data_IF_976737379903
#
_entry.id   IF_976737379903
#
_cell.length_a   1.000
_cell.length_b   1.000
_cell.length_c   1.000
_cell.angle_alpha   90.00
_cell.angle_beta   90.00
_cell.angle_gamma   90.00
#
_symmetry.space_group_name_H-M   'P 1'
#
loop_
_entity.id
_entity.type
_entity.pdbx_description
1 polymer ?
#
# COMPACT_ATOMS: atom_id res chain seq x y z
N UNK A 1 -5.34 -21.21 -15.32
CA UNK A 1 -5.78 -21.00 -14.28
C UNK A 1 -7.20 -20.73 -13.95
N UNK A 2 -8.15 -21.95 -13.36
CA UNK A 2 -9.38 -21.46 -13.08
C UNK A 2 -9.64 -20.23 -11.85
N UNK A 3 -10.88 -19.47 -11.93
CA UNK A 3 -11.12 -18.59 -11.31
C UNK A 3 -10.61 -19.58 -9.75
N UNK A 4 -10.78 -20.59 -9.16
CA UNK A 4 -10.52 -21.30 -8.13
C UNK A 4 -8.86 -21.54 -7.60
N UNK A 5 -8.37 -21.50 -8.51
CA UNK A 5 -7.02 -21.30 -9.32
C UNK A 5 -6.33 -19.95 -8.61
N UNK A 6 -6.97 -19.30 -9.05
CA UNK A 6 -6.44 -17.90 -8.86
C UNK A 6 -6.94 -17.19 -7.12
N UNK A 7 -8.11 -18.05 -6.59
CA UNK A 7 -8.10 -18.19 -5.69
C UNK A 7 -7.25 -18.53 -3.99
N UNK A 8 -6.78 -19.58 -5.05
CA UNK A 8 -6.22 -20.18 -4.02
C UNK A 8 -4.36 -20.55 -4.33
N UNK A 9 -4.40 -18.70 -5.32
CA UNK A 9 -3.04 -18.60 -5.63
C UNK A 9 -1.98 -19.42 -6.05
N UNK A 10 -2.37 -20.52 -6.78
CA UNK A 10 -1.83 -21.33 -7.71
C UNK A 10 -0.86 -20.51 -8.78
N UNK A 11 -0.48 -19.09 -9.06
CA UNK A 11 0.05 -18.54 -10.03
C UNK A 11 1.71 -18.63 -9.69
N UNK A 12 2.62 -18.67 -10.19
CA UNK A 12 3.82 -18.39 -9.41
C UNK A 12 4.06 -16.39 -9.66
N UNK A 13 4.74 -15.82 -8.35
CA UNK A 13 4.96 -14.42 -7.95
C UNK A 13 4.05 -13.49 -7.55
N UNK A 14 4.27 -12.66 -6.94
CA UNK A 14 3.44 -11.92 -6.41
C UNK A 14 3.08 -10.59 -6.97
N UNK A 15 1.90 -9.92 -6.84
CA UNK A 15 1.38 -8.94 -7.57
C UNK A 15 1.15 -7.64 -5.94
N UNK A 16 2.39 -6.81 -5.59
CA UNK A 16 1.71 -6.32 -4.78
C UNK A 16 1.66 -4.72 -5.07
N UNK A 17 0.84 -4.08 -4.32
CA UNK A 17 0.38 -2.31 -5.02
C UNK A 17 1.02 -1.19 -4.07
N UNK A 18 1.35 -0.46 -3.55
CA UNK A 18 1.99 0.73 -3.38
C UNK A 18 0.42 0.94 -2.13
N UNK A 19 0.53 0.87 -1.16
CA UNK A 19 -0.23 1.24 -0.16
C UNK A 19 -0.83 0.31 0.77
N UNK A 20 -0.18 -0.92 0.46
CA UNK A 20 -1.05 -2.22 0.69
C UNK A 20 0.01 -3.10 1.58
N UNK A 21 0.05 -4.05 2.99
CA UNK A 21 1.04 -4.25 3.66
C UNK A 21 2.29 -4.72 3.20
N UNK A 22 2.07 -5.39 1.77
CA UNK A 22 3.87 -5.75 0.81
C UNK A 22 4.59 -4.98 0.87
N UNK A 23 4.16 -3.61 0.48
CA UNK A 23 4.57 -2.12 0.19
C UNK A 23 3.87 -0.66 0.40
N UNK A 24 3.53 -0.87 1.99
CA UNK A 24 3.31 0.37 2.64
C UNK A 24 3.35 1.80 1.79
N UNK A 25 4.42 2.23 1.38
CA UNK A 25 4.32 3.54 0.98
C UNK A 25 3.99 4.05 -0.41
N UNK A 26 3.09 4.50 -0.45
CA UNK A 26 1.98 4.96 -1.52
C UNK A 26 3.05 6.17 -2.65
N UNK A 27 4.26 6.75 -2.84
CA UNK A 27 4.44 7.31 -2.82
C UNK A 27 5.73 6.96 -4.20
N UNK A 28 5.61 5.30 -3.99
CA UNK A 28 5.90 4.19 -5.06
C UNK A 28 4.94 4.55 -6.30
N UNK A 29 3.65 4.43 -6.49
CA UNK A 29 3.11 4.99 -7.72
C UNK A 29 3.26 6.12 -8.50
N UNK A 30 4.29 7.38 -8.00
CA UNK A 30 4.54 8.31 -8.63
C UNK A 30 5.38 7.42 -9.90
N UNK A 31 6.72 6.57 -9.79
CA UNK A 31 7.80 6.33 -10.42
C UNK A 31 7.15 5.41 -11.66
N UNK A 32 6.13 4.21 -10.85
CA UNK A 32 5.16 3.61 -11.56
C UNK A 32 4.19 4.36 -12.72
N UNK A 33 3.62 5.76 -12.31
CA UNK A 33 2.83 6.10 -13.32
C UNK A 33 3.56 7.01 -14.08
N UNK A 34 4.61 7.47 -14.20
CA UNK A 34 5.87 7.95 -14.16
C UNK A 34 6.49 7.11 -15.57
N UNK A 35 6.60 5.99 -15.65
CA UNK A 35 7.11 4.71 -16.52
C UNK A 35 6.10 4.33 -17.07
N UNK A 36 4.87 4.12 -17.02
CA UNK A 36 3.86 3.95 -17.68
C UNK A 36 3.67 5.00 -18.55
N UNK A 37 3.51 5.98 -18.03
CA UNK A 37 2.72 7.18 -18.99
C UNK A 37 1.69 7.17 -18.56
N UNK A 38 1.01 6.58 -17.09
CA UNK A 38 -0.56 6.20 -17.03
C UNK A 38 -1.62 7.12 -17.42
N UNK A 39 -1.21 8.49 -17.06
CA UNK A 39 -2.29 9.95 -17.78
C UNK A 39 -2.56 9.58 -18.91
N UNK A 40 -1.67 9.61 -19.69
CA UNK A 40 -1.87 9.59 -21.19
C UNK A 40 -2.40 8.14 -21.81
N UNK A 41 -2.02 7.23 -21.11
CA UNK A 41 -2.44 5.53 -21.98
C UNK A 41 -3.16 5.20 -21.02
N UNK A 42 -3.88 5.48 -19.41
CA UNK A 42 -4.31 4.74 -19.44
C UNK A 42 -5.31 5.65 -18.69
N UNK A 43 -6.01 6.92 -19.12
CA UNK A 43 -6.46 7.94 -18.07
C UNK A 43 -6.85 7.77 -16.76
N UNK A 44 -6.01 7.43 -16.20
CA UNK A 44 -5.36 7.36 -14.75
C UNK A 44 -4.75 8.12 -14.21
N UNK A 45 -5.21 9.12 -13.07
CA UNK A 45 -4.06 10.26 -12.31
C UNK A 45 -4.37 10.34 -10.89
N UNK A 46 -3.03 10.52 -10.29
CA UNK A 46 -3.19 10.59 -9.03
C UNK A 46 -3.36 11.71 -8.19
N UNK A 47 -4.26 11.73 -7.14
CA UNK A 47 -4.49 12.83 -6.28
C UNK A 47 -2.94 13.37 -5.43
N UNK A 48 -3.36 14.60 -4.38
CA UNK A 48 -2.29 14.86 -3.68
C UNK A 48 -1.77 13.78 -2.74
N UNK A 49 -2.98 13.10 -2.06
CA UNK A 49 -2.83 12.08 -1.38
C UNK A 49 -2.50 11.23 -2.46
N UNK A 50 -1.81 10.69 -3.13
CA UNK A 50 -1.90 9.67 -4.24
C UNK A 50 -2.57 8.34 -4.37
N UNK A 51 -3.94 8.92 -4.32
CA UNK A 51 -5.28 8.04 -4.67
C UNK A 51 -5.39 8.19 -6.28
N UNK A 52 -5.90 7.03 -6.75
CA UNK A 52 -5.92 7.20 -7.87
C UNK A 52 -6.97 7.72 -8.57
N UNK A 53 -7.19 8.45 -9.86
CA UNK A 53 -8.63 9.12 -10.42
C UNK A 53 -8.61 8.58 -11.91
N UNK A 54 -9.74 8.02 -12.41
CA UNK A 54 -11.00 7.88 -11.35
C UNK A 54 -11.11 6.47 -10.22
N UNK A 55 -11.64 6.23 -8.96
CA UNK A 55 -11.84 5.79 -8.47
C UNK A 55 -11.90 3.92 -9.19
N UNK A 56 -11.26 2.87 -8.16
CA UNK A 56 -11.92 1.40 -8.36
C UNK A 56 -10.47 1.15 -9.29
N UNK A 57 -9.55 2.50 -9.88
CA UNK A 57 -8.46 2.06 -10.72
C UNK A 57 -7.50 1.10 -9.67
N UNK A 58 -6.80 0.10 -10.56
CA UNK A 58 -6.11 -0.71 -9.79
C UNK A 58 -4.71 -0.53 -10.46
N UNK A 59 -3.61 -0.26 -9.66
CA UNK A 59 -1.87 -0.35 -10.37
C UNK A 59 -1.44 -1.02 -9.15
N UNK A 60 -0.17 -1.32 -9.79
CA UNK A 60 0.91 -2.70 -8.72
C UNK A 60 2.25 -3.40 -9.83
N UNK A 61 3.11 -3.52 -9.08
CA UNK A 61 3.98 -4.80 -10.03
C UNK A 61 3.97 -6.36 -9.87
N UNK A 62 4.48 -6.64 -10.90
CA UNK A 62 4.45 -8.11 -10.78
C UNK A 62 6.21 -8.18 -10.38
N UNK A 63 6.01 -9.38 -9.56
CA UNK A 63 7.12 -9.89 -9.16
C UNK A 63 7.28 -11.50 -9.54
N UNK A 64 7.51 -11.86 -10.60
CA UNK A 64 7.11 -13.46 -11.43
C UNK A 64 8.74 -14.08 -10.83
N UNK A 65 9.15 -14.07 -9.77
CA UNK A 65 10.09 -15.17 -9.07
C UNK A 65 9.78 -16.09 -8.22
N UNK A 66 9.88 -17.50 -8.90
CA UNK A 66 9.81 -18.62 -8.08
C UNK A 66 9.63 -19.19 -6.35
N UNK A 67 10.51 -17.75 -5.56
CA UNK A 67 10.29 -17.53 -4.24
C UNK A 67 9.54 -16.37 -3.89
N UNK A 68 8.61 -15.73 -4.76
CA UNK A 68 8.14 -14.79 -4.18
C UNK A 68 6.72 -15.33 -3.70
N UNK A 69 6.83 -14.74 -2.28
CA UNK A 69 5.32 -14.71 -1.38
C UNK A 69 4.81 -13.03 -0.65
N UNK A 70 4.10 -13.24 -0.74
CA UNK A 70 3.40 -12.43 -0.12
C UNK A 70 3.63 -12.40 1.34
N UNK A 71 3.96 -10.94 1.92
CA UNK A 71 4.25 -10.77 3.01
C UNK A 71 3.69 -9.12 3.69
N UNK A 72 3.96 -8.97 5.20
CA UNK A 72 2.91 -7.70 5.49
C UNK A 72 4.66 -7.17 6.01
N UNK A 73 4.99 -5.84 5.70
CA UNK A 73 5.42 -4.96 6.99
C UNK A 73 4.56 -4.52 8.09
N UNK A 74 5.07 -5.02 9.06
CA UNK A 74 4.10 -5.13 10.65
C UNK A 74 4.02 -3.55 10.63
N UNK A 75 5.39 -3.40 11.66
CA UNK A 75 5.58 -2.15 12.55
C UNK A 75 7.14 -1.60 12.05
N UNK A 76 7.70 -0.51 12.24
CA UNK A 76 9.15 -0.16 11.75
C UNK A 76 10.09 0.63 12.71
N UNK A 77 11.00 0.34 13.20
CA UNK A 77 11.72 1.31 14.03
C UNK A 77 12.01 2.38 13.57
N UNK A 78 12.82 3.38 14.20
CA UNK A 78 13.12 4.88 13.68
C UNK A 78 14.18 4.10 12.82
N UNK A 79 15.46 3.83 13.16
CA UNK A 79 16.16 3.25 12.74
C UNK A 79 15.95 2.77 11.17
N UNK A 80 14.92 1.80 10.89
CA UNK A 80 14.48 1.24 9.89
C UNK A 80 14.35 2.52 8.83
N UNK A 81 13.55 3.34 9.22
CA UNK A 81 13.21 3.98 8.39
C UNK A 81 13.94 5.83 8.26
N UNK A 82 14.69 5.97 9.14
CA UNK A 82 16.09 6.73 8.81
C UNK A 82 17.02 6.08 7.37
N UNK A 83 17.14 4.79 7.57
CA UNK A 83 17.78 4.21 6.28
C UNK A 83 16.82 3.75 5.01
N UNK A 84 15.87 4.22 5.06
CA UNK A 84 14.70 4.06 3.83
C UNK A 84 14.63 5.16 3.50
N UNK A 85 14.67 5.95 4.09
CA UNK A 85 14.50 7.36 3.69
C UNK A 85 15.97 7.96 3.01
N UNK A 86 17.41 7.26 3.80
CA UNK A 86 18.45 7.77 3.07
C UNK A 86 18.85 7.16 1.76
N UNK A 87 18.18 5.53 1.61
CA UNK A 87 17.87 4.83 0.19
C UNK A 87 17.29 6.08 -0.60
N UNK A 88 16.36 6.12 0.02
CA UNK A 88 15.30 6.81 -0.94
C UNK A 88 15.22 8.27 -1.22
N UNK A 89 16.23 8.67 -0.59
CA UNK A 89 16.73 10.05 -1.26
C UNK A 89 15.66 11.12 -0.76
N UNK A 90 15.31 11.18 0.67
CA UNK A 90 13.94 12.24 1.46
C UNK A 90 14.22 12.02 2.77
N UNK A 91 13.98 13.07 2.91
CA UNK A 91 14.34 13.80 4.73
C UNK A 91 13.21 12.81 5.35
N UNK A 92 13.98 12.19 6.37
CA UNK A 92 13.37 11.04 7.37
C UNK A 92 11.88 11.82 8.05
N UNK A 93 11.33 12.61 8.10
CA UNK A 93 10.18 13.47 8.38
C UNK A 93 9.22 12.80 7.25
N UNK A 94 9.66 13.13 5.79
CA UNK A 94 8.58 12.63 4.71
C UNK A 94 8.45 11.39 4.89
N UNK A 95 9.30 10.10 4.88
CA UNK A 95 9.35 8.97 4.86
C UNK A 95 8.56 8.52 6.29
N UNK A 96 8.40 8.98 7.51
CA UNK A 96 7.52 9.06 8.64
C UNK A 96 6.09 9.58 8.35
N UNK A 97 5.90 10.46 7.51
CA UNK A 97 4.71 11.13 7.03
C UNK A 97 3.98 10.18 6.03
N UNK A 98 4.62 9.19 5.36
CA UNK A 98 4.28 8.19 4.69
C UNK A 98 4.20 6.85 5.32
N UNK A 99 4.96 6.19 5.67
CA UNK A 99 5.04 5.07 7.14
C UNK A 99 4.32 5.32 8.14
N UNK A 100 3.45 6.71 8.67
CA UNK A 100 2.42 6.68 9.46
C UNK A 100 1.65 5.71 10.39
N UNK A 101 0.94 4.97 9.56
CA UNK A 101 0.12 3.43 9.58
C UNK A 101 0.83 2.31 10.29
N UNK A 102 2.27 2.08 10.37
CA UNK A 102 3.06 1.47 10.47
C UNK A 102 3.79 1.69 11.30
N UNK A 103 4.52 3.02 12.06
CA UNK A 103 5.54 3.24 12.47
C UNK A 103 5.45 2.50 14.04
N UNK A 104 5.92 2.12 14.94
CA UNK A 104 6.41 1.41 16.34
C UNK A 104 6.68 2.82 17.14
N UNK A 105 6.59 4.19 17.04
CA UNK A 105 7.44 4.87 17.70
C UNK A 105 6.56 6.17 17.28
N UNK A 106 6.32 7.12 17.70
CA UNK A 106 5.63 8.82 17.69
C UNK A 106 7.20 9.50 17.30
N UNK A 107 6.61 10.58 16.14
CA UNK A 107 7.69 11.30 15.48
C UNK A 107 7.83 12.40 16.36
N UNK A 108 9.07 12.72 16.30
CA UNK A 108 9.45 13.62 17.66
C UNK A 108 8.83 14.85 16.28
N UNK A 109 7.42 15.28 16.96
CA UNK A 109 7.03 16.45 16.30
C UNK A 109 7.68 17.81 16.08
N UNK A 110 7.67 17.82 14.12
CA UNK A 110 7.58 19.53 13.71
C UNK A 110 6.32 19.44 14.03
N UNK A 111 5.90 20.86 14.92
CA UNK A 111 4.38 21.11 15.72
C UNK A 111 3.72 21.54 14.22
N UNK A 112 3.94 21.48 12.81
CA UNK A 112 3.40 22.16 12.00
C UNK A 112 2.67 21.48 10.71
N UNK A 113 2.35 19.71 11.30
CA UNK A 113 1.45 18.86 10.13
C UNK A 113 0.03 18.89 11.30
N UNK A 114 -0.80 19.23 10.17
CA UNK A 114 -2.34 19.32 10.51
C UNK A 114 -2.40 17.71 10.30
N UNK A 115 -2.90 17.06 11.24
CA UNK A 115 -3.25 15.82 11.17
C UNK A 115 -3.92 15.04 10.11
N UNK A 116 -3.29 14.28 9.48
CA UNK A 116 -3.67 13.74 8.30
C UNK A 116 -5.10 12.90 8.69
N UNK A 117 -6.04 13.27 8.41
CA UNK A 117 -7.49 12.74 9.03
C UNK A 117 -7.37 11.54 8.22
N UNK A 118 -7.31 10.85 10.02
CA UNK A 118 -7.89 8.91 9.22
C UNK A 118 -8.91 8.89 8.58
N UNK A 119 -8.49 8.39 7.11
CA UNK A 119 -9.48 8.47 6.26
C UNK A 119 -10.46 6.87 6.99
N UNK A 120 -11.69 7.38 7.12
CA UNK A 120 -12.41 7.03 7.57
C UNK A 120 -13.12 5.76 6.94
N UNK A 121 -12.80 4.71 7.71
CA UNK A 121 -13.22 2.93 7.66
C UNK A 121 -14.57 2.65 7.03
N UNK A 122 -15.16 3.93 7.96
CA UNK A 122 -16.92 3.88 7.94
C UNK A 122 -17.56 4.61 6.56
N UNK A 123 -16.99 4.51 5.10
CA UNK A 123 -17.28 4.93 4.10
C UNK A 123 -17.46 3.82 2.80
N UNK A 124 -17.35 1.95 3.23
CA UNK A 124 -18.06 1.39 2.31
C UNK A 124 -19.23 1.25 2.52
N UNK A 125 -19.97 1.03 1.20
CA UNK A 125 -21.45 0.65 1.53
C UNK A 125 -20.82 -0.89 2.04
N UNK A 126 -22.27 -1.40 2.97
CA UNK A 126 -22.28 -2.78 3.29
C UNK A 126 -22.89 -3.52 1.98
N UNK A 127 -21.75 -4.68 1.66
CA UNK A 127 -22.10 -5.39 0.70
C UNK A 127 -20.51 -5.23 -0.34
N UNK A 128 -19.44 -4.38 0.18
CA UNK A 128 -18.33 -4.37 -0.70
C UNK A 128 -17.30 -5.81 -0.62
N UNK A 129 -17.97 -6.70 -1.65
CA UNK A 129 -16.76 -7.55 -2.10
C UNK A 129 -15.12 -8.00 -2.50
N UNK A 130 -14.49 -6.49 -2.03
CA UNK A 130 -13.22 -6.29 -2.41
C UNK A 130 -12.69 -7.37 -1.65
N UNK A 131 -11.53 -7.79 -2.30
CA UNK A 131 -10.66 -9.09 -2.31
C UNK A 131 -9.80 -8.26 -0.48
N UNK A 132 -9.73 -7.24 0.20
CA UNK A 132 -9.37 -6.84 1.21
C UNK A 132 -10.16 -7.25 2.23
N UNK A 133 -11.13 -7.43 2.04
CA UNK A 133 -12.63 -7.43 3.15
C UNK A 133 -12.17 -8.76 3.50
N UNK A 134 -12.20 -9.60 2.02
CA UNK A 134 -11.93 -11.54 1.93
C UNK A 134 -10.92 -11.81 3.23
N UNK A 135 -9.69 -11.05 2.85
CA UNK A 135 -8.73 -11.21 3.66
C UNK A 135 -8.95 -11.37 5.39
N UNK A 136 -9.09 -10.02 5.48
CA UNK A 136 -9.91 -9.55 6.98
C UNK A 136 -10.76 -10.60 8.20
N UNK A 137 -11.68 -11.15 7.22
CA UNK A 137 -12.49 -11.80 7.68
C UNK A 137 -11.94 -13.43 8.11
N UNK A 138 -11.19 -14.07 7.13
CA UNK A 138 -10.74 -15.39 7.59
C UNK A 138 -9.62 -15.22 8.92
N UNK A 139 -9.06 -13.86 8.84
CA UNK A 139 -8.08 -13.74 10.25
C UNK A 139 -8.65 -13.57 11.46
N UNK A 140 -10.08 -13.49 11.34
CA UNK A 140 -11.05 -12.89 12.75
C UNK A 140 -11.91 -14.13 13.44
N UNK A 141 -11.83 -15.17 12.22
CA UNK A 141 -12.69 -16.23 12.22
C UNK A 141 -11.47 -17.48 13.07
N UNK A 142 -10.39 -17.18 12.76
CA UNK A 142 -9.45 -18.55 13.42
C UNK A 142 -8.73 -18.38 15.02
N UNK A 143 -9.15 -16.95 15.41
CA UNK A 143 -8.82 -16.67 16.68
C UNK A 143 -10.09 -16.05 17.87
N UNK A 144 -11.12 -17.49 17.85
CA UNK A 144 -11.91 -17.92 18.91
C UNK A 144 -11.65 -18.91 19.50
#
# INVERSE_FOLDING_TARGET
>A
LSNDDLILEKYQGIRPAPGYPAQPDHTEKRPIFRLLDAERNAGVTLTESLAMWPGSSVSGVYYSHPQSEYFGVAKVERDQVEDYARRKGVAPEEAERWLASILNYIPTANSNAAPAEAADVASHPPGCTCAFHLQYRKKTAQGG
#
